data_IF_083525241891
#
_entry.id   IF_083525241891
#
_cell.length_a   1.000
_cell.length_b   1.000
_cell.length_c   1.000
_cell.angle_alpha   90.00
_cell.angle_beta   90.00
_cell.angle_gamma   90.00
#
_symmetry.space_group_name_H-M   'P 1'
#
loop_
_entity.id
_entity.type
_entity.pdbx_description
1 polymer ?
#
# COMPACT_ATOMS: atom_id res chain seq x y z
N UNK A 1 24.22 18.07 -4.50
CA UNK A 1 22.92 18.31 -4.56
C UNK A 1 21.91 17.55 -3.37
N UNK A 2 21.30 18.04 -2.78
CA UNK A 2 20.08 17.12 -2.24
C UNK A 2 19.44 16.00 -3.37
N UNK A 3 19.45 15.50 -2.59
CA UNK A 3 18.94 13.63 -3.05
C UNK A 3 17.13 13.56 -2.69
N UNK A 4 16.42 13.87 -3.67
CA UNK A 4 15.10 13.84 -3.25
C UNK A 4 14.73 12.59 -3.22
N UNK A 5 13.99 12.25 -2.16
CA UNK A 5 13.30 10.83 -2.04
C UNK A 5 11.78 11.02 -1.93
N UNK A 6 11.16 9.71 -2.60
CA UNK A 6 9.87 9.77 -2.30
C UNK A 6 10.00 9.12 -0.94
N UNK A 7 8.85 9.89 -0.15
CA UNK A 7 8.65 9.53 1.34
C UNK A 7 7.82 7.88 1.30
N UNK A 8 6.48 7.87 0.35
CA UNK A 8 5.68 6.82 0.33
C UNK A 8 6.46 5.47 -0.40
N UNK A 9 7.24 5.79 -1.55
CA UNK A 9 7.83 4.51 -1.86
C UNK A 9 9.26 4.40 -1.85
N UNK A 10 9.73 5.13 -1.01
CA UNK A 10 11.14 4.86 -0.48
C UNK A 10 11.95 5.35 -0.98
N UNK A 11 11.85 5.60 -2.28
CA UNK A 11 13.16 5.38 -3.77
C UNK A 11 13.58 6.88 -4.00
N UNK A 12 14.73 6.97 -4.13
CA UNK A 12 15.31 8.30 -4.73
C UNK A 12 15.06 8.72 -6.26
N UNK A 13 14.45 9.76 -6.23
CA UNK A 13 14.00 10.36 -7.51
C UNK A 13 14.96 10.71 -8.04
N UNK A 14 15.13 10.34 -9.61
CA UNK A 14 15.75 10.99 -10.71
C UNK A 14 16.24 12.64 -10.82
N UNK A 15 17.37 12.86 -11.24
CA UNK A 15 17.68 14.31 -11.35
C UNK A 15 16.86 15.03 -13.00
N UNK A 16 16.75 13.66 -13.52
CA UNK A 16 15.90 13.98 -15.21
C UNK A 16 14.72 14.06 -14.98
N UNK A 17 13.87 13.88 -13.99
CA UNK A 17 12.76 13.63 -13.87
C UNK A 17 12.07 14.80 -12.76
N UNK A 18 13.30 15.33 -12.17
CA UNK A 18 12.87 17.11 -10.97
C UNK A 18 12.68 17.90 -12.48
N UNK A 19 14.39 17.67 -13.29
CA UNK A 19 14.24 18.77 -13.87
C UNK A 19 12.78 18.71 -15.22
N UNK A 20 12.30 17.67 -15.41
CA UNK A 20 11.33 17.93 -16.52
C UNK A 20 9.93 18.03 -15.90
N UNK A 21 10.10 18.05 -14.93
CA UNK A 21 8.48 18.59 -13.99
C UNK A 21 8.10 20.42 -14.20
N UNK A 22 9.92 21.32 -14.36
CA UNK A 22 9.87 22.53 -14.97
C UNK A 22 9.13 23.42 -13.65
N UNK A 23 8.88 22.27 -12.37
CA UNK A 23 9.16 23.19 -11.47
C UNK A 23 10.11 23.83 -10.24
N UNK A 24 10.23 24.52 -9.21
CA UNK A 24 10.98 25.25 -8.45
C UNK A 24 11.45 23.84 -7.54
N UNK A 25 12.86 23.59 -7.40
CA UNK A 25 12.87 22.85 -6.31
C UNK A 25 12.22 23.43 -4.71
N UNK A 26 12.13 24.03 -4.36
CA UNK A 26 11.59 24.31 -3.01
C UNK A 26 9.93 24.16 -2.89
N UNK A 27 8.97 23.77 -4.40
CA UNK A 27 8.20 23.49 -4.50
C UNK A 27 7.97 21.91 -4.76
N UNK A 28 8.68 21.38 -5.39
CA UNK A 28 8.78 19.99 -5.60
C UNK A 28 9.18 18.91 -4.45
N UNK A 29 10.30 19.87 -3.40
CA UNK A 29 10.24 19.51 -2.37
C UNK A 29 8.97 19.69 -1.31
N UNK A 30 8.03 20.72 -1.14
CA UNK A 30 6.68 20.48 -0.42
C UNK A 30 5.97 19.21 -1.15
N UNK A 31 5.95 19.28 -2.23
CA UNK A 31 4.92 18.78 -2.82
C UNK A 31 5.17 16.97 -2.64
N UNK A 32 6.57 16.86 -2.69
CA UNK A 32 6.95 15.38 -2.70
C UNK A 32 7.23 14.77 -1.03
N UNK A 33 7.16 16.27 -0.10
CA UNK A 33 7.68 15.69 1.10
C UNK A 33 6.08 15.44 1.90
N UNK A 34 5.35 16.00 1.22
CA UNK A 34 3.70 15.78 1.76
C UNK A 34 3.52 14.66 1.41
N UNK A 35 3.80 13.43 0.30
CA UNK A 35 3.31 12.15 0.46
C UNK A 35 2.52 12.27 -0.53
N UNK A 36 1.43 13.35 -0.87
CA UNK A 36 0.66 13.63 -1.49
C UNK A 36 0.98 13.58 -3.28
N UNK A 37 2.06 13.50 -3.61
CA UNK A 37 2.86 13.88 -5.17
C UNK A 37 3.87 12.24 -5.35
N UNK A 38 3.55 11.93 -6.36
CA UNK A 38 4.88 11.01 -6.79
C UNK A 38 5.01 11.80 -8.07
N UNK A 39 6.06 12.11 -8.10
CA UNK A 39 6.64 12.22 -9.63
C UNK A 39 7.15 10.98 -10.61
N UNK A 40 6.84 11.43 -11.54
CA UNK A 40 6.99 10.51 -12.86
C UNK A 40 7.98 10.68 -13.86
N UNK A 41 8.88 9.72 -14.76
CA UNK A 41 9.55 10.26 -15.80
C UNK A 41 9.63 10.53 -16.57
N UNK A 42 8.69 11.10 -17.05
CA UNK A 42 7.80 12.68 -17.67
C UNK A 42 8.41 13.51 -16.82
N UNK A 43 8.20 14.02 -15.62
CA UNK A 43 8.17 15.13 -14.85
C UNK A 43 6.86 15.20 -14.64
N UNK A 44 6.03 15.10 -14.64
CA UNK A 44 4.50 14.77 -14.18
C UNK A 44 4.22 14.19 -12.81
N UNK A 45 3.58 15.85 -11.76
CA UNK A 45 3.26 15.51 -10.71
C UNK A 45 1.93 14.50 -10.22
N UNK A 46 2.07 13.47 -10.29
CA UNK A 46 0.50 12.36 -10.31
C UNK A 46 0.13 12.60 -8.55
N UNK A 47 -1.29 13.09 -8.34
CA UNK A 47 -2.01 12.89 -6.66
C UNK A 47 -2.33 11.68 -6.57
N UNK A 48 -1.66 11.35 -5.22
CA UNK A 48 -1.78 10.06 -4.98
C UNK A 48 -3.51 10.46 -3.74
N UNK A 49 -4.15 9.22 -3.63
CA UNK A 49 -5.12 9.57 -2.89
C UNK A 49 -4.94 9.23 -1.90
N UNK A 50 -6.06 9.37 -0.59
CA UNK A 50 -5.87 8.84 0.81
C UNK A 50 -6.41 7.41 0.92
N UNK A 51 -5.83 6.38 1.87
CA UNK A 51 -6.04 5.33 1.99
C UNK A 51 -7.86 5.53 2.66
N UNK A 52 -8.55 4.51 2.68
CA UNK A 52 -9.77 4.22 3.62
C UNK A 52 -9.38 4.22 4.67
N UNK A 53 -8.48 3.68 5.08
CA UNK A 53 -7.61 3.96 6.81
C UNK A 53 -7.33 5.18 7.21
N UNK A 54 -6.92 6.23 6.48
CA UNK A 54 -6.67 7.39 7.08
C UNK A 54 -7.94 8.28 6.79
N UNK A 55 -8.99 8.12 5.60
CA UNK A 55 -10.18 8.87 5.86
C UNK A 55 -11.05 8.36 7.05
N UNK A 56 -10.79 7.26 7.09
CA UNK A 56 -11.56 6.41 8.48
C UNK A 56 -11.20 6.80 9.82
N UNK A 57 -9.79 7.37 10.27
CA UNK A 57 -8.95 7.94 10.65
C UNK A 57 -9.27 9.72 10.99
N UNK A 58 -9.50 9.95 10.11
CA UNK A 58 -10.22 11.62 9.98
C UNK A 58 -11.55 11.79 11.11
N UNK A 59 -12.41 10.84 10.26
CA UNK A 59 -13.92 10.77 10.69
C UNK A 59 -13.77 10.72 12.24
N UNK A 60 -13.03 9.31 12.42
CA UNK A 60 -13.08 9.34 13.75
C UNK A 60 -12.57 10.62 14.68
N UNK A 61 -11.41 11.24 14.20
CA UNK A 61 -10.65 12.64 15.22
C UNK A 61 -11.76 13.28 15.00
N UNK A 62 -12.35 13.77 13.92
CA UNK A 62 -13.32 14.89 13.99
C UNK A 62 -14.26 15.01 14.99
N UNK A 63 -15.36 13.24 14.95
CA UNK A 63 -16.14 12.99 15.77
C UNK A 63 -15.68 12.96 17.52
N UNK A 64 -14.59 12.76 17.85
CA UNK A 64 -13.94 12.75 19.31
C UNK A 64 -14.16 14.22 19.41
N UNK A 65 -13.12 15.30 18.40
CA UNK A 65 -12.82 16.86 18.54
C UNK A 65 -14.07 17.27 18.61
N UNK A 66 -15.27 17.05 18.07
CA UNK A 66 -16.84 17.18 17.75
C UNK A 66 -17.45 17.48 19.24
N UNK A 67 -17.01 16.78 20.30
CA UNK A 67 -17.83 16.57 21.33
C UNK A 67 -17.22 18.28 22.49
N UNK A 68 -16.56 18.63 21.93
CA UNK A 68 -16.44 19.75 22.37
C UNK A 68 -16.44 21.08 21.64
N UNK A 69 -15.74 20.84 20.26
CA UNK A 69 -16.05 22.50 19.29
C UNK A 69 -15.99 21.45 17.89
N UNK A 70 -17.18 21.82 16.76
CA UNK A 70 -17.22 21.06 15.78
C UNK A 70 -15.76 21.53 15.00
N UNK A 71 -15.50 20.77 14.27
CA UNK A 71 -14.35 20.97 13.53
C UNK A 71 -14.28 20.55 11.92
N UNK A 72 -13.69 21.23 10.58
CA UNK A 72 -13.83 21.33 9.75
C UNK A 72 -12.71 20.78 8.86
N UNK A 73 -11.74 20.42 9.39
CA UNK A 73 -10.55 20.01 9.16
C UNK A 73 -9.75 18.98 10.52
N UNK A 74 -8.92 18.28 9.83
CA UNK A 74 -8.09 17.39 10.79
C UNK A 74 -6.95 16.59 10.29
N UNK A 75 -5.27 17.15 11.23
CA UNK A 75 -4.27 16.32 10.41
C UNK A 75 -4.37 15.00 11.35
N UNK A 76 -3.87 14.00 10.43
CA UNK A 76 -3.81 12.44 10.38
C UNK A 76 -2.44 12.05 10.14
N UNK A 77 -1.93 11.23 11.52
CA UNK A 77 -0.56 10.60 11.44
C UNK A 77 -0.75 9.27 10.82
N UNK A 78 -0.08 9.30 9.38
CA UNK A 78 -0.23 7.87 8.78
C UNK A 78 0.87 6.77 8.80
N UNK A 79 0.52 5.68 8.75
CA UNK A 79 1.50 4.50 9.26
C UNK A 79 2.88 4.70 8.75
N UNK A 80 2.99 5.45 8.10
CA UNK A 80 4.58 5.56 7.31
C UNK A 80 4.95 7.03 8.07
N UNK A 81 4.24 8.02 9.05
CA UNK A 81 5.03 8.88 9.57
C UNK A 81 4.77 10.35 9.30
N UNK A 82 4.20 10.24 8.04
CA UNK A 82 3.44 11.51 7.12
C UNK A 82 2.39 12.09 8.34
N UNK A 83 2.08 13.59 8.26
CA UNK A 83 1.00 14.07 8.77
C UNK A 83 0.38 14.28 7.35
N UNK A 84 -1.45 14.32 6.95
CA UNK A 84 -1.83 15.01 5.77
C UNK A 84 -2.86 15.53 7.03
N UNK A 85 -3.92 16.41 5.78
CA UNK A 85 -4.46 17.40 6.23
C UNK A 85 -5.91 16.70 5.64
N UNK A 86 -7.03 16.43 6.37
CA UNK A 86 -8.55 15.83 5.85
C UNK A 86 -9.60 16.89 5.88
N UNK A 87 -9.93 17.18 5.18
CA UNK A 87 -11.21 17.81 5.43
C UNK A 87 -12.60 16.99 6.09
N UNK A 88 -13.33 17.54 6.85
CA UNK A 88 -14.38 17.05 7.43
C UNK A 88 -15.45 18.14 7.93
N UNK A 89 -16.41 17.44 8.08
CA UNK A 89 -18.06 17.85 8.50
C UNK A 89 -18.19 17.20 10.13
N UNK A 90 -18.31 18.15 11.46
CA UNK A 90 -18.37 18.03 12.34
C UNK A 90 -19.43 18.61 13.35
N UNK A 91 -20.26 17.90 14.52
CA UNK A 91 -20.56 18.05 15.33
C UNK A 91 -21.41 17.38 16.32
N UNK A 92 -21.24 17.31 17.76
CA UNK A 92 -21.86 16.90 18.49
C UNK A 92 -21.75 15.58 18.92
N UNK A 93 -20.29 15.18 18.43
CA UNK A 93 -20.11 13.52 18.93
C UNK A 93 -19.84 12.87 17.03
N UNK A 94 -20.49 13.34 16.13
CA UNK A 94 -20.95 13.02 15.03
C UNK A 94 -20.04 13.49 13.97
N UNK A 95 -19.35 12.91 12.98
CA UNK A 95 -18.48 13.81 11.82
C UNK A 95 -18.70 12.94 10.43
N UNK A 96 -18.12 12.87 9.36
CA UNK A 96 -17.64 12.67 8.17
C UNK A 96 -16.65 13.13 7.52
N UNK A 97 -15.94 11.99 6.70
CA UNK A 97 -14.79 12.37 6.06
C UNK A 97 -15.24 11.71 4.78
N UNK A 98 -14.76 12.78 3.49
CA UNK A 98 -15.07 12.37 1.87
C UNK A 98 -13.42 11.66 1.29
N UNK A 99 -13.78 10.48 1.06
CA UNK A 99 -12.39 10.51 -0.15
C UNK A 99 -12.04 10.87 -0.82
N UNK A 100 -11.00 11.95 -1.07
CA UNK A 100 -10.87 13.18 -1.93
C UNK A 100 -10.08 12.42 -3.42
N UNK A 101 -10.30 12.58 -4.68
CA UNK A 101 -9.87 12.64 -6.16
C UNK A 101 -8.33 12.24 -5.83
N UNK A 102 -7.98 11.54 -6.37
CA UNK A 102 -6.55 11.03 -7.25
C UNK A 102 -6.50 11.11 -8.35
N UNK A 103 -5.23 10.97 -9.00
CA UNK A 103 -4.95 10.46 -10.47
C UNK A 103 -5.02 9.23 -10.60
N UNK A 104 -5.57 8.09 -9.81
CA UNK A 104 -6.31 6.76 -9.95
C UNK A 104 -7.18 6.33 -10.69
N UNK A 105 -6.91 6.63 -12.08
CA UNK A 105 -8.26 5.68 -12.55
C UNK A 105 -9.20 5.00 -12.15
N UNK A 106 -8.54 3.81 -11.39
CA UNK A 106 -9.38 3.12 -11.06
C UNK A 106 -9.43 2.91 -9.43
N UNK A 107 -9.83 3.53 -8.66
CA UNK A 107 -9.95 3.84 -7.04
C UNK A 107 -11.57 4.06 -7.39
N UNK A 108 -12.50 2.33 -6.91
CA UNK A 108 -13.62 2.53 -6.88
C UNK A 108 -13.87 3.19 -5.81
N UNK A 109 -13.21 3.05 -4.49
CA UNK A 109 -13.15 3.85 -3.68
C UNK A 109 -13.61 5.62 -3.39
N UNK A 110 -13.05 6.47 -4.34
CA UNK A 110 -13.55 7.17 -5.27
C UNK A 110 -14.49 8.10 -4.31
N UNK A 111 -14.75 9.47 -3.82
CA UNK A 111 -15.60 9.91 -3.33
C UNK A 111 -16.31 9.21 -2.24
N UNK A 112 -15.95 8.20 -1.47
CA UNK A 112 -16.54 6.97 -0.71
C UNK A 112 -16.58 8.12 0.81
N UNK A 113 -17.63 8.30 1.64
CA UNK A 113 -17.88 8.90 2.84
C UNK A 113 -17.89 7.70 3.84
N UNK A 114 -16.81 8.08 4.98
CA UNK A 114 -16.85 7.80 6.12
C UNK A 114 -17.75 8.32 7.56
N UNK A 115 -18.63 8.00 7.81
CA UNK A 115 -18.96 8.54 9.12
C UNK A 115 -18.22 7.89 10.72
N UNK A 116 -18.32 8.68 11.42
CA UNK A 116 -17.90 8.63 12.74
C UNK A 116 -18.77 8.36 13.89
N UNK A 117 -19.23 8.48 14.66
CA UNK A 117 -19.99 8.79 16.48
C UNK A 117 -19.44 8.38 17.69
N UNK A 118 -19.01 9.13 18.11
CA UNK A 118 -18.30 9.03 19.63
C UNK A 118 -19.27 9.81 20.71
N UNK A 119 -18.87 9.10 21.37
CA UNK A 119 -19.03 9.38 22.99
C UNK A 119 -17.68 9.34 24.22
N UNK A 120 -18.04 10.10 25.06
CA UNK A 120 -17.13 9.62 26.41
C UNK A 120 -16.93 8.79 26.60
N UNK A 121 -15.13 8.16 26.82
CA UNK A 121 -15.06 6.53 27.13
C UNK A 121 -14.02 6.43 28.26
N UNK A 122 -13.56 5.62 29.37
CA UNK A 122 -12.42 5.77 30.19
C UNK A 122 -11.32 5.23 29.14
N UNK A 123 -11.92 4.78 27.81
CA UNK A 123 -10.89 3.69 27.15
C UNK A 123 -10.97 4.22 26.02
N UNK A 124 -9.84 3.82 24.76
CA UNK A 124 -10.34 4.40 23.72
C UNK A 124 -10.85 2.77 22.85
N UNK A 125 -12.25 2.85 22.06
CA UNK A 125 -12.85 1.91 21.73
C UNK A 125 -13.46 2.08 20.58
N UNK A 126 -12.87 1.51 19.17
CA UNK A 126 -13.56 1.04 18.01
C UNK A 126 -14.18 0.23 17.73
N UNK A 127 -15.67 0.76 17.46
CA UNK A 127 -16.43 -0.52 16.92
C UNK A 127 -16.72 -0.55 15.65
N UNK A 128 -17.16 -1.53 14.38
CA UNK A 128 -17.60 -1.18 13.20
C UNK A 128 -19.03 -1.02 12.91
N UNK A 129 -19.35 0.09 12.10
CA UNK A 129 -20.79 0.21 11.89
C UNK A 129 -21.43 -0.25 10.54
N UNK A 130 -22.15 0.19 10.03
CA UNK A 130 -22.72 0.07 8.64
C UNK A 130 -21.73 0.25 7.38
N UNK A 131 -21.70 -1.26 6.64
CA UNK A 131 -20.76 -0.66 5.25
C UNK A 131 -19.45 -1.04 5.75
N UNK A 132 -19.01 -1.17 7.09
CA UNK A 132 -17.82 -2.17 7.27
C UNK A 132 -18.15 -3.50 7.04
N UNK A 133 -17.20 -3.87 6.65
CA UNK A 133 -16.94 -5.51 5.76
C UNK A 133 -16.72 -6.51 7.21
N UNK A 134 -16.77 -7.87 7.08
CA UNK A 134 -16.35 -9.08 7.87
C UNK A 134 -16.09 -9.96 7.24
N UNK A 135 -14.93 -10.66 7.89
CA UNK A 135 -13.99 -11.49 7.36
C UNK A 135 -14.74 -12.51 8.09
N UNK A 136 -14.64 -13.49 6.91
CA UNK A 136 -15.31 -14.62 6.42
C UNK A 136 -14.50 -15.82 5.90
N UNK A 137 -13.38 -15.70 5.65
CA UNK A 137 -11.95 -16.50 5.10
C UNK A 137 -10.61 -16.66 5.92
N UNK A 138 -9.92 -17.34 6.61
CA UNK A 138 -9.27 -17.93 7.03
C UNK A 138 -7.86 -17.28 5.91
N UNK A 139 -6.73 -17.04 6.92
CA UNK A 139 -5.37 -17.13 6.06
C UNK A 139 -5.47 -15.35 6.07
N UNK A 140 -6.09 -14.35 6.28
CA UNK A 140 -5.84 -13.00 6.34
C UNK A 140 -4.99 -12.75 7.36
N UNK A 141 -4.67 -11.85 7.37
CA UNK A 141 -4.00 -10.68 8.71
C UNK A 141 -5.03 -10.51 9.29
N UNK A 142 -6.37 -10.26 9.20
CA UNK A 142 -7.71 -10.16 10.28
C UNK A 142 -8.14 -11.30 10.52
N UNK A 143 -8.32 -11.63 11.81
CA UNK A 143 -9.38 -12.81 12.37
C UNK A 143 -10.56 -13.33 11.72
N UNK A 144 -10.42 -14.49 11.62
CA UNK A 144 -12.11 -14.80 11.36
C UNK A 144 -13.29 -14.24 11.96
N UNK A 145 -14.32 -13.35 11.57
CA UNK A 145 -15.40 -13.28 12.26
C UNK A 145 -14.72 -11.70 12.97
N UNK A 146 -13.77 -11.25 12.47
CA UNK A 146 -13.29 -9.78 13.04
C UNK A 146 -13.87 -8.82 11.87
N UNK A 147 -13.95 -7.41 12.28
CA UNK A 147 -13.67 -6.61 11.16
C UNK A 147 -13.13 -6.05 10.34
N UNK A 148 -13.21 -6.01 9.20
CA UNK A 148 -11.98 -6.10 7.86
C UNK A 148 -11.09 -4.67 8.37
N UNK A 149 -11.13 -4.23 9.39
CA UNK A 149 -9.88 -3.60 9.22
C UNK A 149 -8.39 -4.14 9.71
N UNK A 150 -7.29 -3.40 8.93
CA UNK A 150 -6.51 -3.84 8.49
C UNK A 150 -5.52 -3.35 9.85
N UNK A 151 -4.33 -4.25 10.82
CA UNK A 151 -3.60 -3.35 11.58
C UNK A 151 -3.34 -1.86 11.49
N UNK A 152 -2.67 -2.13 10.59
CA UNK A 152 -2.27 -0.36 10.03
C UNK A 152 -3.14 0.40 9.87
N UNK A 153 -4.54 0.19 9.46
CA UNK A 153 -5.63 1.35 9.59
C UNK A 153 -5.98 1.42 10.99
N UNK A 154 -6.14 0.11 11.54
CA UNK A 154 -6.75 0.32 13.15
C UNK A 154 -5.83 1.38 13.81
N UNK A 155 -4.36 1.23 13.52
CA UNK A 155 -3.60 1.65 14.84
C UNK A 155 -3.33 3.18 14.26
N UNK A 156 -4.11 3.29 12.97
CA UNK A 156 -4.53 5.01 12.57
C UNK A 156 -5.55 5.52 13.21
N UNK A 157 -6.29 4.41 13.24
CA UNK A 157 -7.57 5.35 13.66
C UNK A 157 -7.85 5.36 15.23
N UNK A 158 -7.12 4.48 15.95
CA UNK A 158 -6.77 4.60 17.53
C UNK A 158 -5.67 5.68 17.32
N UNK A 159 -4.95 6.18 16.98
CA UNK A 159 -4.25 6.95 17.28
C UNK A 159 -4.72 8.25 16.85
N UNK A 160 -5.59 8.07 16.31
CA UNK A 160 -6.52 9.84 16.06
C UNK A 160 -7.37 9.84 16.83
N UNK A 161 -8.02 8.89 17.47
CA UNK A 161 -8.71 8.97 18.82
C UNK A 161 -8.62 9.51 19.67
N UNK A 162 -7.18 8.79 20.09
CA UNK A 162 -6.06 9.37 21.73
C UNK A 162 -5.46 10.89 21.13
N UNK A 163 -5.48 10.80 19.93
CA UNK A 163 -4.42 12.30 20.33
C UNK A 163 -6.20 13.50 20.28
N UNK A 164 -7.14 12.91 19.71
CA UNK A 164 -8.42 13.97 19.87
C UNK A 164 -8.78 13.93 21.34
N UNK A 165 -8.70 12.75 22.23
CA UNK A 165 -8.90 12.61 23.84
C UNK A 165 -8.62 13.65 24.40
N UNK A 166 -6.98 12.99 24.27
CA UNK A 166 -6.09 14.12 24.87
C UNK A 166 -5.87 15.52 24.66
N UNK A 167 -6.30 15.83 23.33
CA UNK A 167 -6.38 17.74 23.14
C UNK A 167 -7.99 18.15 23.87
N UNK A 168 -9.00 16.92 23.71
CA UNK A 168 -9.96 17.45 24.73
C UNK A 168 -10.39 17.43 25.96
N UNK A 169 -8.90 17.01 27.00
CA UNK A 169 -9.17 16.14 28.29
C UNK A 169 -9.91 15.14 28.67
N UNK A 170 -9.99 14.47 27.77
CA UNK A 170 -10.97 13.03 27.70
C UNK A 170 -9.70 12.02 27.86
N UNK A 171 -10.08 11.37 28.82
CA UNK A 171 -9.38 9.93 28.66
C UNK A 171 -9.76 8.75 28.14
N UNK A 172 -10.67 8.58 27.11
CA UNK A 172 -10.99 7.83 26.36
C UNK A 172 -12.08 8.14 25.31
N UNK A 173 -12.33 7.57 24.74
CA UNK A 173 -13.41 7.85 23.53
C UNK A 173 -14.25 6.30 23.12
N UNK A 174 -15.91 6.20 23.07
CA UNK A 174 -15.84 4.96 22.29
C UNK A 174 -16.14 5.51 21.03
N UNK A 175 -15.79 5.36 19.43
CA UNK A 175 -16.20 5.56 18.76
C UNK A 175 -16.86 4.09 17.47
N UNK A 176 -17.97 4.62 16.70
CA UNK A 176 -18.08 3.97 15.51
C UNK A 176 -18.17 4.38 14.87
N UNK A 177 -17.68 3.46 14.09
CA UNK A 177 -17.56 3.69 12.29
C UNK A 177 -18.09 2.74 11.57
N UNK A 178 -19.08 3.93 10.20
CA UNK A 178 -19.39 3.37 9.61
C UNK A 178 -19.06 3.97 7.86
N UNK A 179 -19.35 3.54 7.39
CA UNK A 179 -19.01 3.35 5.65
C UNK A 179 -20.43 3.88 4.55
N UNK A 180 -20.71 5.02 4.21
CA UNK A 180 -21.46 5.44 3.36
C UNK A 180 -21.96 4.41 1.98
N UNK A 181 -23.18 3.58 1.43
CA UNK A 181 -22.94 2.66 1.36
C UNK A 181 -22.08 1.53 0.76
N UNK A 182 -21.54 1.74 1.68
CA UNK A 182 -20.27 0.76 1.65
C UNK A 182 -20.04 -0.94 1.63
N UNK A 183 -21.42 -1.42 1.66
CA UNK A 183 -22.32 -2.86 1.13
C UNK A 183 -21.69 -2.74 -0.42
N UNK A 184 -22.38 -1.38 -0.95
CA UNK A 184 -22.50 -1.81 -2.56
C UNK A 184 -21.63 -1.60 -3.41
N UNK A 185 -20.26 -0.35 -2.80
CA UNK A 185 -19.09 -0.31 -3.21
C UNK A 185 -18.43 -1.82 -2.89
N UNK A 186 -18.53 -2.18 -1.98
CA UNK A 186 -17.73 -3.86 -1.91
C UNK A 186 -18.21 -4.77 -3.02
N UNK A 187 -18.90 -4.27 -3.65
CA UNK A 187 -19.10 -5.25 -4.87
C UNK A 187 -18.72 -4.94 -5.99
N UNK A 188 -17.62 -3.91 -6.44
CA UNK A 188 -17.01 -3.25 -7.24
C UNK A 188 -15.86 -3.94 -6.46
N UNK A 189 -15.17 -4.00 -5.71
CA UNK A 189 -13.97 -4.60 -5.27
C UNK A 189 -13.52 -6.15 -4.62
N UNK A 190 -12.39 -5.95 -4.95
CA UNK A 190 -12.56 -7.73 -4.63
C UNK A 190 -12.40 -7.95 -3.26
N UNK A 191 -13.41 -7.42 -2.50
CA UNK A 191 -13.62 -7.94 -0.87
C UNK A 191 -14.22 -8.87 -0.99
N UNK A 192 -15.42 -9.43 -1.68
CA UNK A 192 -15.61 -11.09 -1.78
C UNK A 192 -14.80 -12.30 -2.03
N UNK A 193 -14.44 -11.96 -3.23
CA UNK A 193 -13.21 -12.45 -3.81
C UNK A 193 -12.18 -13.23 -2.54
N UNK A 194 -11.30 -12.18 -2.07
CA UNK A 194 -10.74 -12.48 -0.76
C UNK A 194 -10.94 -12.78 0.60
N UNK A 195 -12.61 -13.01 0.63
CA UNK A 195 -13.41 -13.13 1.92
C UNK A 195 -13.80 -12.37 2.68
N UNK A 196 -13.99 -11.06 2.37
CA UNK A 196 -14.81 -10.07 3.32
C UNK A 196 -16.27 -9.74 2.69
N UNK A 197 -17.41 -9.55 3.77
CA UNK A 197 -18.61 -9.81 2.97
C UNK A 197 -19.10 -8.75 3.95
N UNK A 198 -20.35 -8.22 3.35
CA UNK A 198 -20.92 -6.93 4.05
C UNK A 198 -20.71 -5.93 3.80
N UNK A 199 -19.52 -5.45 3.56
CA UNK A 199 -18.95 -4.07 3.24
C UNK A 199 -17.52 -3.90 2.74
N UNK A 200 -16.90 -3.09 3.21
CA UNK A 200 -15.55 -2.71 2.73
C UNK A 200 -14.49 -3.14 3.65
N UNK A 201 -13.32 -3.18 3.46
CA UNK A 201 -12.43 -3.17 3.94
C UNK A 201 -11.58 -2.01 4.25
N UNK A 202 -11.47 -1.49 5.56
CA UNK A 202 -10.84 -0.14 5.98
C UNK A 202 -9.00 -0.60 5.84
N UNK A 203 -8.69 0.05 4.91
CA UNK A 203 -7.25 -0.82 4.72
C UNK A 203 -6.20 0.58 4.70
N UNK A 204 -4.87 0.48 4.95
CA UNK A 204 -3.84 1.72 4.45
C UNK A 204 -2.36 1.04 4.82
N UNK A 205 -1.33 0.67 4.71
CA UNK A 205 -0.12 0.57 5.00
C UNK A 205 0.67 1.58 4.80
N UNK A 206 0.22 2.45 4.28
CA UNK A 206 0.95 3.91 3.86
C UNK A 206 0.10 4.68 4.31
N UNK A 207 -0.71 4.57 4.75
CA UNK A 207 -1.91 5.71 4.23
C UNK A 207 -2.22 6.41 3.21
N UNK A 208 -1.76 6.15 2.18
CA UNK A 208 -1.68 6.36 0.50
C UNK A 208 -2.25 5.41 -0.17
N UNK A 209 -3.18 5.81 -1.41
CA UNK A 209 -3.71 4.90 -2.51
C UNK A 209 -2.23 5.43 -3.86
N UNK A 210 -1.40 4.57 -4.37
CA UNK A 210 -0.63 4.84 -5.48
C UNK A 210 -1.60 5.24 -6.67
N UNK A 211 -1.02 6.55 -7.47
CA UNK A 211 -1.22 6.67 -8.54
C UNK A 211 -1.31 6.03 -9.75
N UNK A 212 -1.03 4.29 -9.37
CA UNK A 212 -0.53 3.32 -10.18
C UNK A 212 -1.46 3.26 -11.33
N UNK A 213 -1.25 3.92 -12.63
CA UNK A 213 -1.72 3.86 -13.79
C UNK A 213 -0.37 3.01 -14.82
N UNK A 214 -0.53 3.11 -15.79
CA UNK A 214 0.70 2.73 -16.89
C UNK A 214 1.84 3.40 -16.77
N UNK A 215 1.09 4.98 -16.38
CA UNK A 215 2.84 5.81 -16.51
C UNK A 215 3.48 5.89 -15.26
N UNK A 216 3.61 4.84 -14.60
CA UNK A 216 4.42 4.22 -13.70
C UNK A 216 5.50 2.85 -13.84
N UNK A 217 4.78 2.18 -15.35
CA UNK A 217 5.50 1.28 -15.79
C UNK A 217 6.67 2.16 -16.53
N UNK A 218 6.12 3.07 -17.07
CA UNK A 218 6.88 3.83 -17.60
C UNK A 218 8.43 4.25 -16.99
N UNK A 219 8.37 4.43 -15.52
CA UNK A 219 9.03 4.57 -14.49
C UNK A 219 9.80 4.13 -14.52
N UNK A 220 9.26 2.74 -14.14
CA UNK A 220 10.01 1.13 -13.22
C UNK A 220 11.34 0.91 -14.85
N UNK A 221 10.99 1.10 -16.30
CA UNK A 221 11.77 0.99 -17.02
C UNK A 221 12.70 1.63 -17.02
N UNK A 222 12.21 3.25 -16.61
CA UNK A 222 13.32 4.52 -16.56
C UNK A 222 14.49 4.17 -15.76
N UNK A 223 14.25 3.44 -14.94
CA UNK A 223 14.98 3.42 -13.64
C UNK A 223 16.47 1.90 -13.65
N UNK A 224 15.65 1.17 -14.50
CA UNK A 224 15.79 0.14 -14.69
C UNK A 224 17.07 0.25 -16.12
N UNK A 225 16.50 1.10 -17.24
CA UNK A 225 17.45 1.63 -18.27
C UNK A 225 18.79 2.33 -17.39
N UNK A 226 18.97 3.40 -16.76
CA UNK A 226 19.27 4.17 -15.96
C UNK A 226 20.67 3.59 -14.93
N UNK A 227 20.45 3.00 -14.46
CA UNK A 227 20.65 2.27 -13.18
C UNK A 227 21.95 1.03 -13.59
N UNK A 228 22.76 1.30 -12.69
CA UNK A 228 24.13 0.22 -13.00
C UNK A 228 23.89 -1.26 -12.69
N UNK A 229 23.26 -1.13 -11.07
CA UNK A 229 22.94 -2.28 -10.65
C UNK A 229 21.49 -2.36 -10.60
N UNK A 230 20.85 -3.73 -11.15
CA UNK A 230 19.49 -3.64 -10.44
C UNK A 230 18.42 -4.34 -9.74
N UNK A 231 18.13 -4.02 -8.66
CA UNK A 231 17.04 -5.20 -8.00
C UNK A 231 15.39 -4.89 -8.36
N UNK A 232 15.12 -5.57 -8.57
CA UNK A 232 13.69 -5.70 -9.59
C UNK A 232 12.78 -6.89 -8.62
N UNK A 233 12.08 -5.92 -7.97
CA UNK A 233 11.04 -6.41 -7.04
C UNK A 233 9.37 -7.06 -7.73
N UNK A 234 9.10 -7.94 -6.60
CA UNK A 234 7.77 -8.28 -6.81
C UNK A 234 6.51 -7.24 -6.39
N UNK A 235 7.06 -6.25 -5.23
CA UNK A 235 6.22 -5.40 -4.26
C UNK A 235 6.90 -4.84 -3.26
N UNK A 236 6.15 -4.61 -2.63
CA UNK A 236 6.85 -3.57 -1.18
C UNK A 236 7.54 -4.35 -0.23
N UNK A 237 7.46 -5.47 0.06
CA UNK A 237 8.05 -6.60 0.45
C UNK A 237 9.08 -6.79 0.17
N UNK A 238 9.25 -7.31 -1.61
CA UNK A 238 10.48 -7.41 -1.47
C UNK A 238 11.16 -6.10 -2.07
N UNK A 239 10.70 -5.18 -2.18
CA UNK A 239 11.52 -3.64 -2.35
C UNK A 239 11.84 -2.96 -0.34
N UNK A 240 12.01 -3.19 0.38
CA UNK A 240 12.15 -3.34 1.69
C UNK A 240 13.57 -4.34 1.79
N UNK A 241 13.41 -5.54 1.66
CA UNK A 241 14.25 -6.21 1.99
C UNK A 241 15.41 -6.42 1.13
N UNK A 242 14.97 -6.06 -0.60
CA UNK A 242 15.99 -6.16 -1.37
C UNK A 242 17.33 -4.81 -0.93
N UNK A 243 16.62 -3.41 -0.65
CA UNK A 243 16.96 -2.42 -0.20
C UNK A 243 18.28 -2.93 1.21
N UNK A 244 17.58 -3.86 2.09
CA UNK A 244 18.27 -4.62 2.85
C UNK A 244 19.57 -5.14 2.76
N UNK A 245 19.45 -5.59 1.47
CA UNK A 245 20.48 -7.03 1.04
C UNK A 245 21.32 -7.08 0.25
N UNK A 246 20.76 -5.59 -0.49
CA UNK A 246 21.42 -5.13 -1.57
C UNK A 246 21.47 -3.43 -1.96
N UNK A 247 22.27 -3.24 -0.83
CA UNK A 247 22.45 -1.41 -0.82
C UNK A 247 22.53 -0.72 -1.25
N UNK A 248 23.17 -1.49 -2.54
CA UNK A 248 24.33 -1.08 -4.13
C UNK A 248 23.54 -0.93 -5.02
N UNK A 249 22.50 -1.77 -5.28
CA UNK A 249 21.55 -1.44 -6.19
C UNK A 249 20.36 -0.88 -6.18
N UNK A 250 20.01 -0.19 -7.69
CA UNK A 250 18.77 0.62 -7.39
C UNK A 250 17.17 -0.61 -7.40
N UNK A 251 17.19 0.08 -6.54
CA UNK A 251 15.65 -1.49 -5.91
C UNK A 251 14.35 -0.84 -6.77
N UNK A 252 13.87 -1.53 -7.70
CA UNK A 252 12.31 -1.51 -8.83
C UNK A 252 11.78 -2.45 -8.11
N UNK A 253 10.30 -1.27 -8.00
CA UNK A 253 9.30 -2.33 -8.03
C UNK A 253 8.82 -2.89 -9.49
N UNK A 254 8.83 -4.13 -9.77
CA UNK A 254 8.52 -3.97 -11.34
C UNK A 254 7.11 -4.97 -11.06
N UNK A 255 6.18 -5.22 -10.22
CA UNK A 255 5.28 -6.06 -9.90
C UNK A 255 4.91 -7.43 -10.37
N UNK A 256 3.70 -6.76 -11.48
CA UNK A 256 3.57 -7.91 -12.85
C UNK A 256 3.94 -7.86 -13.94
N UNK A 257 4.87 -6.48 -14.22
CA UNK A 257 5.31 -6.20 -15.00
C UNK A 257 7.37 -6.62 -15.35
N UNK A 258 7.39 -7.96 -13.95
CA UNK A 258 8.91 -8.15 -14.26
C UNK A 258 9.83 -8.52 -15.51
N UNK A 259 9.08 -9.39 -16.60
CA UNK A 259 9.80 -9.23 -17.56
C UNK A 259 10.05 -8.07 -18.77
N UNK A 260 9.20 -7.18 -18.76
CA UNK A 260 8.81 -5.90 -18.99
C UNK A 260 9.82 -5.16 -18.70
N UNK A 261 10.06 -4.80 -17.56
CA UNK A 261 10.82 -3.71 -16.58
C UNK A 261 12.68 -4.64 -16.83
N UNK A 262 12.78 -5.85 -16.63
CA UNK A 262 13.84 -6.67 -17.27
C UNK A 262 14.52 -6.77 -18.04
N UNK A 263 13.96 -6.50 -19.08
CA UNK A 263 14.36 -5.93 -20.27
C UNK A 263 14.64 -4.62 -20.79
N UNK A 264 14.73 -4.11 -20.15
CA UNK A 264 15.37 -2.63 -19.65
C UNK A 264 16.64 -2.38 -18.60
N UNK A 265 16.68 -3.40 -18.29
CA UNK A 265 18.19 -4.08 -17.12
C UNK A 265 18.77 -5.13 -17.71
N UNK A 266 18.54 -5.53 -19.19
CA UNK A 266 19.28 -6.53 -19.76
C UNK A 266 20.56 -6.07 -20.19
N UNK A 267 21.17 -7.00 -19.71
CA UNK A 267 22.97 -6.96 -19.77
C UNK A 267 23.95 -6.33 -18.18
N UNK A 268 23.19 -5.94 -17.22
CA UNK A 268 23.41 -5.52 -16.57
C UNK A 268 22.95 -6.41 -15.18
N UNK A 269 24.09 -6.32 -14.08
CA UNK A 269 23.97 -6.59 -12.93
C UNK A 269 22.54 -7.03 -11.98
N UNK A 270 21.70 -7.99 -12.17
CA UNK A 270 19.87 -7.31 -12.22
C UNK A 270 20.09 -8.83 -11.17
N UNK A 271 19.40 -8.65 -10.11
CA UNK A 271 18.70 -9.15 -8.73
C UNK A 271 16.97 -9.46 -9.58
N UNK A 272 16.40 -10.36 -8.80
CA UNK A 272 14.89 -10.67 -9.28
C UNK A 272 14.48 -10.93 -7.79
N UNK A 273 13.98 -9.97 -6.76
CA UNK A 273 13.71 -10.52 -5.34
C UNK A 273 12.05 -10.36 -5.01
N UNK A 274 11.30 -11.11 -4.60
CA UNK A 274 10.24 -11.12 -4.21
C UNK A 274 9.43 -12.35 -3.41
N UNK A 275 8.12 -12.46 -2.71
CA UNK A 275 7.47 -13.00 -3.08
C UNK A 275 7.33 -14.81 -4.17
N UNK A 276 6.92 -15.35 -3.80
CA UNK A 276 6.71 -16.82 -5.20
C UNK A 276 6.01 -16.00 -6.02
N UNK A 277 4.64 -15.94 -5.85
CA UNK A 277 3.67 -15.62 -6.72
C UNK A 277 4.03 -15.47 -8.10
N UNK A 278 4.77 -13.89 -8.38
CA UNK A 278 4.82 -13.67 -9.66
C UNK A 278 5.82 -13.65 -10.31
N UNK A 279 6.89 -14.18 -9.36
CA UNK A 279 8.32 -14.65 -9.74
C UNK A 279 8.45 -16.26 -10.73
N UNK A 280 6.99 -16.82 -9.78
CA UNK A 280 7.04 -18.39 -10.72
C UNK A 280 5.97 -18.06 -11.68
N UNK A 281 5.11 -17.32 -11.87
CA UNK A 281 4.27 -17.23 -12.72
C UNK A 281 5.31 -16.80 -13.89
N UNK A 282 6.20 -15.79 -14.26
CA UNK A 282 7.10 -15.66 -15.06
C UNK A 282 7.59 -16.49 -15.16
N UNK A 283 8.11 -17.31 -14.48
CA UNK A 283 9.35 -18.26 -15.01
C UNK A 283 8.23 -19.38 -15.72
N UNK A 284 7.42 -19.49 -14.87
CA UNK A 284 6.30 -21.05 -15.86
C UNK A 284 4.87 -20.64 -15.70
N UNK A 285 3.89 -20.03 -16.12
CA UNK A 285 3.28 -19.51 -16.31
C UNK A 285 1.59 -20.93 -15.74
N UNK A 286 1.99 -21.78 -16.23
CA UNK A 286 1.10 -23.19 -16.06
C UNK A 286 1.63 -23.58 -14.93
N UNK A 287 2.75 -23.52 -14.34
CA UNK A 287 3.05 -24.00 -12.91
C UNK A 287 2.25 -24.93 -12.21
N UNK A 288 1.22 -24.09 -11.62
CA UNK A 288 -0.06 -24.07 -10.82
C UNK A 288 -0.77 -25.21 -11.23
N UNK A 289 -1.37 -25.50 -12.49
CA UNK A 289 -2.21 -26.51 -13.44
C UNK A 289 -1.42 -27.80 -13.24
N UNK A 290 -0.09 -27.94 -13.32
CA UNK A 290 1.07 -29.01 -13.50
C UNK A 290 1.05 -29.78 -12.07
N UNK A 291 0.88 -28.48 -11.07
CA UNK A 291 1.62 -29.11 -9.76
C UNK A 291 -0.16 -29.22 -8.94
N UNK A 292 -1.38 -28.90 -9.73
CA UNK A 292 -2.74 -29.47 -9.42
C UNK A 292 -2.71 -28.68 -7.88
N UNK A 293 -2.39 -27.17 -7.91
CA UNK A 293 -2.58 -26.45 -6.99
C UNK A 293 -3.21 -25.19 -7.34
N UNK A 294 -3.87 -24.37 -6.00
CA UNK A 294 -4.49 -23.58 -5.95
C UNK A 294 -4.05 -21.92 -6.34
N UNK A 295 -2.47 -22.06 -5.67
CA UNK A 295 -1.97 -21.03 -5.09
C UNK A 295 -0.68 -21.15 -5.20
N UNK A 296 0.43 -20.57 -5.27
CA UNK A 296 1.84 -20.48 -5.64
C UNK A 296 2.20 -20.83 -4.02
N UNK A 297 1.46 -20.02 -2.97
CA UNK A 297 2.16 -20.09 -1.96
C UNK A 297 1.21 -21.37 -1.26
N UNK A 298 0.39 -22.08 -1.77
CA UNK A 298 0.41 -23.38 -1.46
C UNK A 298 1.65 -24.51 -1.96
N UNK A 299 1.92 -24.17 -2.88
CA UNK A 299 3.05 -24.91 -3.60
C UNK A 299 4.65 -24.92 -2.73
N UNK A 300 4.89 -23.47 -2.13
CA UNK A 300 5.60 -23.45 -1.61
C UNK A 300 6.07 -23.79 -0.05
N UNK A 301 4.52 -23.73 0.23
CA UNK A 301 4.27 -24.63 2.03
C UNK A 301 3.89 -25.78 1.69
N UNK A 302 3.75 -26.96 0.49
CA UNK A 302 3.89 -28.05 0.37
C UNK A 302 5.50 -28.41 0.34
N UNK A 303 6.48 -27.82 -0.74
CA UNK A 303 7.78 -27.97 -0.72
C UNK A 303 8.56 -27.22 -1.74
N UNK A 304 9.39 -25.81 -1.08
CA UNK A 304 9.59 -24.77 -1.86
C UNK A 304 10.84 -25.53 -2.73
N UNK A 305 11.73 -27.11 -2.81
CA UNK A 305 12.63 -27.41 -3.51
C UNK A 305 11.85 -28.39 -4.44
N UNK A 306 10.44 -28.65 -4.62
CA UNK A 306 10.11 -29.27 -5.41
C UNK A 306 10.52 -29.52 -6.50
N UNK A 307 10.96 -30.08 -8.10
CA UNK A 307 11.71 -30.66 -8.76
C UNK A 307 11.54 -28.73 -10.10
N UNK A 308 9.90 -29.57 -10.03
CA UNK A 308 8.80 -28.54 -10.95
C UNK A 308 9.39 -27.43 -10.62
N UNK A 309 9.91 -26.34 -9.41
CA UNK A 309 9.79 -24.79 -9.16
C UNK A 309 11.31 -24.68 -8.93
N UNK A 310 12.27 -25.82 -8.97
CA UNK A 310 13.58 -25.76 -9.01
C UNK A 310 14.04 -26.05 -10.76
N UNK A 311 13.25 -26.48 -11.09
CA UNK A 311 13.30 -26.25 -12.92
C UNK A 311 13.26 -24.76 -13.38
N UNK A 312 11.72 -24.51 -12.82
CA UNK A 312 11.45 -23.20 -13.52
C UNK A 312 12.38 -22.05 -12.87
N UNK A 313 12.56 -22.11 -11.37
CA UNK A 313 13.36 -21.04 -11.70
C UNK A 313 15.02 -21.23 -12.28
N UNK A 314 15.49 -22.45 -12.62
CA UNK A 314 16.66 -22.51 -13.73
C UNK A 314 16.79 -22.11 -14.73
N UNK A 315 15.55 -22.53 -15.70
CA UNK A 315 15.23 -21.70 -16.55
C UNK A 315 15.35 -20.67 -16.89
N UNK A 316 14.32 -19.77 -15.81
CA UNK A 316 14.24 -17.92 -15.88
C UNK A 316 15.34 -17.45 -15.40
N UNK A 317 16.46 -18.30 -14.40
CA UNK A 317 17.88 -17.74 -14.50
C UNK A 317 19.01 -18.03 -16.03
N UNK A 318 18.14 -19.10 -16.35
CA UNK A 318 19.20 -19.57 -17.63
C UNK A 318 18.93 -18.15 -18.41
N UNK A 319 17.29 -18.20 -18.57
CA UNK A 319 16.86 -17.05 -19.73
C UNK A 319 17.43 -15.52 -19.54
N UNK A 320 17.24 -15.32 -18.24
CA UNK A 320 17.72 -13.91 -17.75
C UNK A 320 19.26 -13.64 -17.14
N UNK A 321 20.08 -14.46 -16.67
CA UNK A 321 21.36 -14.55 -16.03
C UNK A 321 21.04 -13.79 -14.74
N UNK A 322 20.35 -13.89 -14.22
CA UNK A 322 19.84 -12.48 -13.26
C UNK A 322 19.88 -13.36 -11.58
N UNK A 323 20.25 -13.38 -10.33
CA UNK A 323 20.23 -13.61 -9.49
C UNK A 323 18.82 -13.58 -8.97
N UNK A 324 18.24 -15.07 -8.53
CA UNK A 324 16.84 -15.01 -8.22
C UNK A 324 16.68 -15.41 -7.07
N UNK A 325 15.89 -14.85 -6.12
CA UNK A 325 15.95 -14.20 -4.82
C UNK A 325 14.23 -14.30 -4.46
N UNK A 326 13.79 -15.80 -4.11
CA UNK A 326 12.54 -15.63 -3.13
C UNK A 326 12.60 -15.57 -1.77
N UNK A 327 11.87 -14.83 -1.35
CA UNK A 327 11.50 -14.42 0.01
C UNK A 327 10.36 -14.88 0.70
N UNK A 328 10.47 -15.38 2.24
CA UNK A 328 8.91 -15.07 2.76
C UNK A 328 8.10 -13.79 3.23
N UNK A 329 6.95 -13.79 4.09
CA UNK A 329 6.56 -12.52 3.89
C UNK A 329 7.99 -11.75 5.53
N UNK A 330 8.14 -12.24 6.28
CA UNK A 330 9.24 -11.64 7.14
C UNK A 330 10.54 -11.59 6.72
N UNK A 331 10.73 -11.56 5.27
CA UNK A 331 11.93 -11.75 4.30
C UNK A 331 13.38 -12.61 4.64
N UNK A 332 13.05 -13.74 5.31
CA UNK A 332 13.71 -14.95 5.14
C UNK A 332 13.66 -15.30 3.41
N UNK A 333 14.98 -15.39 3.12
CA UNK A 333 15.57 -15.97 1.81
C UNK A 333 14.73 -17.99 2.12
N UNK A 334 14.48 -17.93 1.28
CA UNK A 334 13.83 -19.32 1.15
C UNK A 334 14.21 -20.28 -0.11
N UNK A 335 14.94 -19.75 -1.38
CA UNK A 335 15.30 -19.74 -2.18
C UNK A 335 16.26 -18.96 -2.88
N UNK A 336 17.50 -18.86 -3.32
CA UNK A 336 18.30 -18.46 -4.15
C UNK A 336 19.25 -19.16 -5.05
N UNK A 337 18.97 -18.75 -5.94
CA UNK A 337 19.25 -19.08 -7.32
C UNK A 337 20.18 -18.12 -8.14
N UNK A 338 21.74 -18.29 -7.08
CA UNK A 338 22.31 -17.22 -7.96
C UNK A 338 23.76 -17.95 -8.43
#
# INVERSE_FOLDING_TARGET
>A
MCRLVDPVGGFAIPQKWLVRSGLSLPELKRRIDSGLYAVTASGTLLKRGLSTGTISAAAAKAAVLSIAEPTTQVDILTPIGIRVKVHTTSADGWANAQKPRSDHSKDVTEGLIFEAEACKADEIRLSPGEGIGIVKKHGLRVPYGAPAISPEAQWSIENAIGEAAHSIGLEGALVKLSAINGAEISKKTLNEKVGVFGGLSVLGTTGFVEPWNECLVGSAEDLAETADRVALTTGRTGFKYAKMYFPDHTTIIAGSNLERVFHKAEGKETIILGLPALILKWAKPEILSEMKADTVQELFDRDPYAEAITAALTDLKTRTKARIIIIDRAGKIIRDVG
#
